data_IF_782539694008
#
_entry.id   IF_782539694008
#
_cell.length_a   1.000
_cell.length_b   1.000
_cell.length_c   1.000
_cell.angle_alpha   90.00
_cell.angle_beta   90.00
_cell.angle_gamma   90.00
#
_symmetry.space_group_name_H-M   'P 1'
#
loop_
_entity.id
_entity.type
_entity.pdbx_description
1 polymer ?
#
# COMPACT_ATOMS: atom_id res chain seq x y z
N UNK A 1 -2.54 -13.00 24.06
CA UNK A 1 -0.96 -13.72 23.54
C UNK A 1 -1.53 -15.24 23.64
N UNK A 2 -1.67 -15.16 24.81
CA UNK A 2 -1.75 -17.25 25.40
C UNK A 2 -2.65 -17.78 23.92
N UNK A 3 -4.01 -17.10 23.82
CA UNK A 3 -4.95 -17.86 22.98
C UNK A 3 -4.19 -18.16 21.58
N UNK A 4 -3.15 -17.05 20.83
CA UNK A 4 -3.10 -16.81 19.33
C UNK A 4 -1.75 -18.58 19.46
N UNK A 5 -0.76 -18.53 20.40
CA UNK A 5 0.12 -19.44 20.44
C UNK A 5 -0.78 -21.49 20.54
N UNK A 6 -2.01 -21.35 21.00
CA UNK A 6 -2.90 -22.34 20.89
C UNK A 6 -3.46 -22.11 19.97
N UNK A 7 -4.26 -21.83 19.03
CA UNK A 7 -4.47 -21.38 17.59
C UNK A 7 -3.45 -21.31 16.52
N UNK A 8 -3.64 -21.98 15.42
CA UNK A 8 -1.97 -22.07 14.21
C UNK A 8 -3.14 -21.16 13.26
N UNK A 9 -4.18 -21.16 13.41
CA UNK A 9 -4.98 -20.74 12.63
C UNK A 9 -4.86 -19.15 11.86
N UNK A 10 -4.90 -17.95 12.51
CA UNK A 10 -4.49 -17.09 12.27
C UNK A 10 -3.10 -16.42 12.23
N UNK A 11 -2.15 -17.47 12.24
CA UNK A 11 -0.67 -17.27 11.83
C UNK A 11 -0.76 -17.91 10.30
N UNK A 12 -1.66 -19.23 10.23
CA UNK A 12 -1.21 -19.75 8.71
C UNK A 12 -2.08 -18.64 7.76
N UNK A 13 -3.26 -18.20 7.93
CA UNK A 13 -3.77 -16.84 7.21
C UNK A 13 -2.88 -16.07 6.93
N UNK A 14 -2.51 -15.28 8.22
CA UNK A 14 -1.56 -14.82 7.81
C UNK A 14 -0.22 -14.38 6.77
N UNK A 15 0.48 -15.65 6.76
CA UNK A 15 1.53 -16.84 5.97
C UNK A 15 0.95 -16.40 4.64
N UNK A 16 -0.54 -17.11 4.10
CA UNK A 16 -1.01 -17.02 2.94
C UNK A 16 -0.80 -15.65 2.68
N UNK A 17 -1.29 -14.80 3.11
CA UNK A 17 -1.26 -13.51 2.69
C UNK A 17 -0.25 -12.52 2.88
N UNK A 18 1.07 -13.08 3.10
CA UNK A 18 2.22 -12.47 2.84
C UNK A 18 2.30 -13.50 1.49
N UNK A 19 2.36 -15.08 1.48
CA UNK A 19 3.30 -14.98 0.73
C UNK A 19 2.13 -15.18 -0.71
N UNK A 20 0.80 -14.62 -0.51
CA UNK A 20 0.17 -13.98 -2.18
C UNK A 20 0.51 -12.49 -2.43
N UNK A 21 0.74 -11.54 -1.59
CA UNK A 21 1.45 -10.60 -1.97
C UNK A 21 2.54 -10.46 -2.13
N UNK A 22 3.94 -11.28 -1.75
CA UNK A 22 5.17 -11.54 -2.40
C UNK A 22 5.11 -12.01 -3.26
N UNK A 23 4.51 -13.21 -3.97
CA UNK A 23 4.07 -13.78 -4.83
C UNK A 23 3.66 -12.86 -6.25
N UNK A 24 2.96 -11.73 -6.18
CA UNK A 24 2.22 -10.46 -7.07
C UNK A 24 2.84 -10.13 -7.13
N UNK A 25 4.18 -9.45 -5.99
CA UNK A 25 4.93 -8.43 -6.40
C UNK A 25 5.98 -8.84 -7.23
N UNK A 26 6.06 -10.33 -6.84
CA UNK A 26 7.32 -11.01 -8.13
C UNK A 26 7.15 -11.03 -9.40
N UNK A 27 5.35 -11.18 -9.46
CA UNK A 27 5.39 -10.90 -10.93
C UNK A 27 6.08 -9.90 -11.63
N UNK A 28 5.09 -8.53 -10.55
CA UNK A 28 5.08 -7.11 -11.17
C UNK A 28 6.17 -7.01 -11.53
N UNK A 29 7.48 -7.08 -10.22
CA UNK A 29 8.84 -6.41 -10.42
C UNK A 29 10.01 -7.45 -11.28
N UNK A 30 9.54 -8.80 -11.71
CA UNK A 30 10.75 -9.63 -12.46
C UNK A 30 9.83 -10.11 -13.88
N UNK A 31 8.42 -10.18 -13.61
CA UNK A 31 8.04 -10.32 -14.87
C UNK A 31 7.62 -8.95 -16.04
N UNK A 32 6.56 -7.95 -15.08
CA UNK A 32 6.45 -6.96 -15.86
C UNK A 32 7.04 -5.69 -16.18
N UNK A 33 7.60 -5.39 -15.09
CA UNK A 33 8.74 -4.47 -15.00
C UNK A 33 10.20 -4.57 -16.10
N UNK A 34 10.47 -5.23 -16.68
CA UNK A 34 11.22 -5.14 -17.42
C UNK A 34 10.96 -5.28 -18.73
N UNK A 35 9.41 -5.99 -19.39
CA UNK A 35 8.88 -5.97 -20.42
C UNK A 35 8.30 -4.24 -20.46
N UNK A 36 7.45 -3.72 -19.52
CA UNK A 36 6.96 -2.27 -19.43
C UNK A 36 7.74 -1.14 -19.23
N UNK A 37 8.99 -1.12 -18.71
CA UNK A 37 9.67 -0.34 -18.13
C UNK A 37 9.58 0.27 -16.83
N UNK A 38 10.88 0.39 -16.15
CA UNK A 38 10.63 0.82 -14.65
C UNK A 38 9.64 1.66 -14.15
N UNK A 39 8.98 1.85 -13.32
CA UNK A 39 7.98 1.85 -12.08
C UNK A 39 6.81 2.49 -12.98
N UNK A 40 6.17 1.66 -13.64
CA UNK A 40 4.41 1.77 -14.01
C UNK A 40 4.01 3.85 -14.31
N UNK A 41 4.68 3.89 -15.24
CA UNK A 41 4.36 5.09 -15.79
C UNK A 41 3.09 4.84 -16.79
N UNK A 42 3.56 3.80 -17.16
CA UNK A 42 2.34 2.88 -18.47
C UNK A 42 1.14 2.39 -17.30
N UNK A 43 0.19 2.82 -18.04
CA UNK A 43 -1.56 2.70 -17.47
C UNK A 43 -1.65 0.86 -17.41
N UNK A 44 -0.67 0.35 -17.86
CA UNK A 44 -0.88 -1.23 -17.93
C UNK A 44 -0.55 -1.91 -16.43
N UNK A 45 0.07 -0.71 -15.89
CA UNK A 45 0.61 -1.38 -14.55
C UNK A 45 -0.48 -0.81 -13.20
N UNK A 46 -1.18 -0.04 -13.80
CA UNK A 46 -2.48 0.77 -13.42
C UNK A 46 -3.61 -0.67 -12.97
N UNK A 47 -3.50 -1.12 -14.65
CA UNK A 47 -4.72 -2.43 -15.01
C UNK A 47 -3.78 -3.70 -14.10
N UNK A 48 -2.69 -4.13 -14.09
CA UNK A 48 -2.22 -4.79 -13.25
C UNK A 48 -2.79 -4.80 -11.71
N UNK A 49 -2.55 -4.12 -11.13
CA UNK A 49 -3.18 -3.39 -9.70
C UNK A 49 -4.32 -3.63 -9.28
N UNK A 50 -5.32 -3.27 -10.20
CA UNK A 50 -6.55 -3.15 -10.01
C UNK A 50 -7.10 -4.80 -10.52
N UNK A 51 -6.71 -5.34 -11.41
CA UNK A 51 -6.66 -6.80 -11.37
C UNK A 51 -6.48 -7.93 -10.59
N UNK A 52 -5.27 -7.38 -9.64
CA UNK A 52 -5.01 -8.37 -8.59
C UNK A 52 -5.60 -8.06 -7.45
N UNK A 53 -5.91 -6.52 -7.42
CA UNK A 53 -7.24 -6.10 -6.25
C UNK A 53 -8.41 -7.23 -6.57
N UNK A 54 -9.09 -7.53 -7.34
CA UNK A 54 -9.80 -8.09 -8.01
C UNK A 54 -9.52 -9.57 -7.87
N UNK A 55 -8.98 -10.12 -8.24
CA UNK A 55 -8.14 -11.64 -8.13
C UNK A 55 -7.75 -11.40 -6.44
N UNK A 56 -7.71 -10.76 -5.59
CA UNK A 56 -7.16 -10.84 -4.09
C UNK A 56 -9.05 -11.53 -3.51
N UNK A 57 -9.88 -10.42 -3.72
CA UNK A 57 -11.12 -10.12 -3.69
C UNK A 57 -11.94 -11.82 -3.84
N UNK A 58 -11.57 -12.13 -5.35
CA UNK A 58 -12.44 -13.36 -5.67
C UNK A 58 -11.77 -14.64 -5.24
N UNK A 59 -10.49 -14.90 -5.01
CA UNK A 59 -9.79 -16.18 -4.27
C UNK A 59 -10.47 -15.79 -2.62
N UNK A 60 -10.41 -15.03 -1.52
CA UNK A 60 -10.96 -14.67 -0.48
C UNK A 60 -12.19 -15.06 -0.41
N UNK A 61 -13.02 -14.99 -1.15
CA UNK A 61 -14.59 -15.02 -1.72
C UNK A 61 -15.44 -14.23 -0.60
N UNK A 62 -14.57 -12.66 -0.49
CA UNK A 62 -15.21 -12.01 0.53
C UNK A 62 -16.60 -11.50 -0.68
N UNK A 63 -18.06 -11.91 -0.13
CA UNK A 63 -19.15 -11.71 -0.31
C UNK A 63 -19.49 -9.76 -0.28
N UNK A 64 -18.66 -9.06 0.87
CA UNK A 64 -19.36 -8.34 1.40
C UNK A 64 -18.01 -8.10 1.60
N UNK A 65 -17.11 -6.62 1.66
CA UNK A 65 -16.31 -6.08 2.77
C UNK A 65 -16.77 -4.87 3.56
N UNK A 66 -17.93 -4.65 2.95
CA UNK A 66 -19.51 -3.61 3.77
C UNK A 66 -19.79 -4.01 5.05
N UNK A 67 -19.60 -5.09 5.67
CA UNK A 67 -20.89 -5.34 6.81
C UNK A 67 -20.12 -4.70 7.93
N UNK A 68 -18.84 -4.63 7.90
CA UNK A 68 -17.66 -3.99 9.07
C UNK A 68 -17.81 -2.43 8.80
N UNK A 69 -18.40 -1.82 7.47
CA UNK A 69 -18.36 -0.44 7.61
C UNK A 69 -19.77 0.18 6.61
N UNK A 70 -20.78 0.88 8.06
CA UNK A 70 -22.02 1.22 7.51
C UNK A 70 -22.17 2.72 6.30
N UNK A 71 -20.91 2.55 6.03
CA UNK A 71 -20.66 4.14 5.00
C UNK A 71 -19.82 3.63 4.07
N UNK A 72 -19.85 2.49 3.64
CA UNK A 72 -18.92 1.71 2.53
C UNK A 72 -18.85 2.70 1.17
N UNK A 73 -20.02 3.04 0.63
CA UNK A 73 -19.85 3.80 -0.71
C UNK A 73 -19.29 5.47 -0.15
N UNK A 74 -20.32 6.12 0.83
CA UNK A 74 -19.50 7.31 1.47
C UNK A 74 -18.10 7.38 1.19
N UNK A 75 -17.57 6.11 2.11
CA UNK A 75 -15.86 6.54 2.12
C UNK A 75 -15.15 6.39 0.90
N UNK A 76 -15.58 5.28 -0.24
CA UNK A 76 -15.13 4.87 -1.37
C UNK A 76 -15.10 6.92 -2.38
N UNK A 77 -16.69 7.70 -2.20
CA UNK A 77 -16.58 8.62 -2.17
C UNK A 77 -15.32 9.68 -1.88
N UNK A 78 -15.49 9.84 -0.64
CA UNK A 78 -14.21 10.58 0.10
C UNK A 78 -12.89 10.48 -0.09
N UNK A 79 -12.76 8.99 -0.33
CA UNK A 79 -11.13 8.20 -0.75
C UNK A 79 -11.06 9.09 -2.22
N UNK A 80 -11.90 8.89 -3.23
CA UNK A 80 -12.21 9.76 -4.65
C UNK A 80 -11.69 10.81 -4.28
N UNK A 81 -12.65 11.71 -3.90
CA UNK A 81 -12.28 13.28 -3.59
C UNK A 81 -10.83 13.79 -3.01
N UNK A 82 -10.39 12.90 -2.13
CA UNK A 82 -8.99 12.88 -1.49
C UNK A 82 -7.91 12.66 -2.29
N UNK A 83 -8.05 11.65 -2.82
CA UNK A 83 -7.16 11.26 -4.12
C UNK A 83 -7.27 12.03 -4.93
N UNK A 84 -8.20 12.82 -6.23
CA UNK A 84 -8.55 14.27 -6.48
C UNK A 84 -7.03 15.51 -5.71
N UNK A 85 -7.59 15.34 -4.91
CA UNK A 85 -6.84 16.85 -3.41
C UNK A 85 -5.40 16.68 -3.71
N UNK A 86 -4.97 15.27 -3.48
CA UNK A 86 -3.52 15.26 -3.40
C UNK A 86 -2.85 14.68 -4.37
N UNK A 87 -3.86 14.53 -6.01
CA UNK A 87 -3.21 14.94 -7.29
C UNK A 87 -2.97 16.16 -7.68
N UNK A 88 -3.93 17.18 -7.21
CA UNK A 88 -3.89 18.42 -7.32
C UNK A 88 -3.04 18.95 -6.70
N UNK A 89 -2.44 19.07 -5.34
CA UNK A 89 -1.32 19.16 -4.74
C UNK A 89 -0.25 19.04 -5.19
N UNK A 90 0.23 18.06 -5.50
CA UNK A 90 1.13 16.96 -6.39
C UNK A 90 1.60 18.00 -7.67
N UNK A 91 -0.02 18.43 -8.20
CA UNK A 91 0.44 19.27 -9.44
C UNK A 91 0.68 20.77 -8.90
N UNK A 92 0.26 21.28 -8.43
CA UNK A 92 0.83 22.73 -7.19
C UNK A 92 2.25 22.62 -7.00
N UNK A 93 2.97 21.72 -6.60
CA UNK A 93 4.37 21.26 -5.72
C UNK A 93 4.78 21.32 -7.12
N UNK A 94 4.73 20.69 -8.30
CA UNK A 94 5.38 20.54 -9.24
C UNK A 94 5.45 22.21 -10.02
N UNK A 95 4.42 23.16 -10.20
CA UNK A 95 4.89 24.28 -10.49
C UNK A 95 5.52 25.18 -9.65
N UNK A 96 5.67 25.04 -8.57
CA UNK A 96 6.01 26.31 -7.27
C UNK A 96 7.89 25.84 -6.91
N UNK A 97 7.97 24.16 -7.26
CA UNK A 97 9.46 24.15 -7.47
C UNK A 97 9.48 22.89 -8.49
N UNK A 98 9.88 23.28 -9.86
CA UNK A 98 10.41 22.36 -11.00
C UNK A 98 11.30 21.39 -10.96
N UNK A 99 11.17 20.08 -11.05
CA UNK A 99 12.33 19.99 -11.46
C UNK A 99 13.37 19.66 -12.45
N UNK A 100 14.67 19.56 -12.31
CA UNK A 100 16.10 19.75 -12.95
C UNK A 100 15.47 18.32 -14.57
N UNK A 101 15.91 18.46 -15.34
CA UNK A 101 16.04 16.90 -16.12
C UNK A 101 16.77 15.95 -15.36
N UNK A 102 17.87 16.36 -14.82
CA UNK A 102 18.80 15.58 -14.18
C UNK A 102 18.19 14.66 -13.17
N UNK A 103 17.75 15.83 -11.93
CA UNK A 103 16.49 15.08 -10.96
C UNK A 103 15.57 14.18 -11.92
N UNK A 104 15.54 14.81 -12.72
CA UNK A 104 13.95 13.44 -13.13
C UNK A 104 14.64 12.17 -13.63
N UNK A 105 15.58 12.32 -14.32
CA UNK A 105 16.27 11.04 -14.75
C UNK A 105 17.01 9.96 -13.20
N UNK A 106 17.48 10.93 -12.74
CA UNK A 106 17.99 10.42 -10.96
C UNK A 106 16.64 9.48 -10.48
N UNK A 107 15.34 10.20 -10.61
CA UNK A 107 14.23 9.50 -9.44
C UNK A 107 13.77 8.26 -10.24
N UNK A 108 13.76 8.46 -12.02
CA UNK A 108 13.45 7.35 -12.61
C UNK A 108 14.29 5.94 -12.73
N UNK A 109 15.37 6.96 -12.26
CA UNK A 109 17.08 5.30 -12.42
C UNK A 109 16.99 4.79 -10.30
N UNK A 110 16.27 5.40 -9.56
CA UNK A 110 15.96 5.25 -8.24
C UNK A 110 14.58 4.26 -8.07
N UNK A 111 13.81 3.74 -8.92
CA UNK A 111 12.99 2.91 -9.47
C UNK A 111 11.50 3.08 -8.04
N UNK A 112 11.41 4.80 -8.09
CA UNK A 112 10.23 5.59 -7.44
C UNK A 112 9.78 6.47 -8.09
N UNK A 113 8.87 6.33 -9.63
CA UNK A 113 8.52 7.45 -10.56
C UNK A 113 7.28 8.17 -9.46
N UNK A 114 6.88 8.22 -8.57
CA UNK A 114 5.74 8.87 -7.67
C UNK A 114 6.17 10.45 -7.84
N UNK A 115 7.80 10.47 -7.42
CA UNK A 115 7.58 11.95 -7.14
C UNK A 115 7.91 12.96 -8.11
N UNK A 116 7.69 12.14 -9.60
CA UNK A 116 7.12 13.07 -10.69
C UNK A 116 6.26 14.08 -10.42
N UNK A 117 4.85 13.47 -9.77
CA UNK A 117 4.40 13.79 -9.87
C UNK A 117 3.36 14.61 -10.97
N UNK A 118 3.41 13.25 -12.06
CA UNK A 118 2.72 13.12 -13.13
C UNK A 118 1.06 12.66 -12.81
N UNK A 119 0.30 12.90 -13.69
CA UNK A 119 -1.16 11.68 -13.45
C UNK A 119 -0.96 10.13 -13.78
N UNK A 120 0.12 9.89 -14.84
CA UNK A 120 0.20 8.62 -15.00
C UNK A 120 1.02 7.86 -13.79
N UNK A 121 1.89 8.65 -13.36
CA UNK A 121 1.95 8.17 -11.65
C UNK A 121 1.75 8.13 -10.56
N UNK A 122 0.90 9.34 -10.62
CA UNK A 122 -0.30 9.52 -9.61
C UNK A 122 -0.86 7.90 -10.15
N UNK A 123 -1.53 7.46 -10.67
CA UNK A 123 -2.90 6.47 -11.59
C UNK A 123 -2.27 5.20 -10.81
N UNK A 124 -0.89 5.06 -11.21
CA UNK A 124 -0.54 3.78 -10.88
C UNK A 124 -0.25 3.91 -9.56
N UNK A 125 0.66 5.11 -8.24
CA UNK A 125 0.50 4.95 -7.59
C UNK A 125 -0.88 4.80 -6.28
N UNK A 126 -1.72 5.18 -7.12
CA UNK A 126 -3.21 5.46 -6.76
C UNK A 126 -3.88 3.92 -6.72
N UNK A 127 -3.65 3.22 -8.10
CA UNK A 127 -4.18 1.70 -7.97
C UNK A 127 -3.31 0.69 -6.73
N UNK A 128 -2.07 1.45 -6.90
CA UNK A 128 -1.18 0.72 -6.08
C UNK A 128 -1.47 0.65 -4.58
N UNK A 129 -1.79 2.10 -3.99
CA UNK A 129 -2.54 1.70 -2.89
C UNK A 129 -3.88 1.20 -3.00
N UNK A 130 -4.46 1.85 -3.59
CA UNK A 130 -5.93 0.65 -3.88
C UNK A 130 -5.92 -0.91 -3.41
N UNK A 131 -4.86 -1.48 -4.18
CA UNK A 131 -4.54 -3.04 -4.35
C UNK A 131 -3.87 -3.06 -2.61
N UNK A 132 -3.10 -2.75 -2.26
CA UNK A 132 -2.57 -2.35 -0.66
C UNK A 132 -3.92 -2.76 0.20
N UNK A 133 -5.06 -1.41 0.12
CA UNK A 133 -6.13 -1.20 0.92
C UNK A 133 -7.18 -2.50 0.88
N UNK A 134 -7.48 -3.32 -0.40
CA UNK A 134 -7.97 -4.32 -0.47
C UNK A 134 -7.44 -5.34 0.29
N UNK A 135 -5.83 -5.68 -0.29
CA UNK A 135 -5.38 -7.15 0.45
C UNK A 135 -5.45 -6.68 2.04
N UNK A 136 -4.99 -5.53 2.68
CA UNK A 136 -5.54 -5.90 4.06
C UNK A 136 -6.75 -5.67 4.21
N UNK A 137 -7.98 -4.78 3.78
CA UNK A 137 -9.28 -5.14 4.17
C UNK A 137 -9.62 -6.52 4.44
N UNK A 138 -9.10 -7.83 3.28
CA UNK A 138 -9.11 -9.21 3.39
C UNK A 138 -8.99 -9.86 4.26
N UNK A 139 -7.89 -9.95 4.69
CA UNK A 139 -6.81 -10.32 5.72
C UNK A 139 -7.66 -10.15 6.98
N UNK A 140 -8.03 -8.64 7.32
CA UNK A 140 -8.71 -8.43 8.39
C UNK A 140 -10.41 -8.81 8.17
N UNK A 141 -11.01 -9.32 7.49
CA UNK A 141 -12.16 -9.82 7.00
C UNK A 141 -12.11 -11.53 7.67
N UNK A 142 -11.06 -11.84 7.19
CA UNK A 142 -10.79 -13.36 7.55
C UNK A 142 -10.33 -13.29 9.00
N UNK A 143 -9.55 -12.75 9.66
CA UNK A 143 -9.00 -12.72 11.07
C UNK A 143 -10.44 -12.43 11.76
N UNK A 144 -11.49 -11.35 11.67
CA UNK A 144 -12.49 -11.34 12.53
C UNK A 144 -13.39 -12.88 12.40
N UNK A 145 -13.38 -13.52 11.65
CA UNK A 145 -13.94 -14.64 11.22
C UNK A 145 -13.32 -16.11 12.63
N UNK A 146 -12.15 -15.79 13.07
CA UNK A 146 -11.72 -16.31 13.82
C UNK A 146 -11.60 -16.28 15.17
N UNK A 147 -12.39 -15.21 15.58
CA UNK A 147 -13.33 -14.69 17.10
C UNK A 147 -11.57 -13.95 17.48
N UNK A 148 -10.86 -13.41 17.38
CA UNK A 148 -9.42 -13.40 17.81
C UNK A 148 -10.22 -12.01 18.01
N UNK A 149 -9.17 -11.14 18.90
CA UNK A 149 -9.28 -9.77 19.69
C UNK A 149 -8.70 -9.05 18.47
N UNK A 150 -9.45 -7.82 18.36
CA UNK A 150 -8.79 -6.67 17.28
C UNK A 150 -7.30 -6.33 17.92
N UNK A 151 -7.12 -5.91 18.83
CA UNK A 151 -5.75 -5.97 19.34
C UNK A 151 -4.56 -7.46 19.04
N UNK A 152 -5.27 -8.09 18.57
CA UNK A 152 -4.35 -9.54 18.23
C UNK A 152 -4.18 -9.27 16.42
N UNK A 153 -5.21 -8.92 16.27
CA UNK A 153 -5.77 -8.70 14.72
C UNK A 153 -4.85 -7.58 14.13
N UNK A 154 -4.58 -6.21 15.24
CA UNK A 154 -3.52 -5.51 15.00
C UNK A 154 -2.04 -5.94 14.61
N UNK A 155 -1.69 -6.66 15.69
CA UNK A 155 0.17 -7.10 15.83
C UNK A 155 0.01 -8.67 14.79
N UNK A 156 -0.50 -9.35 14.62
CA UNK A 156 -0.29 -9.98 13.47
C UNK A 156 0.08 -9.15 12.21
N UNK A 157 -1.17 -8.48 11.48
CA UNK A 157 -1.05 -7.39 10.43
C UNK A 157 0.38 -6.33 10.49
N UNK A 158 0.62 -5.97 11.48
CA UNK A 158 1.83 -5.83 11.69
C UNK A 158 3.31 -6.54 11.52
N UNK A 159 3.31 -7.34 11.99
CA UNK A 159 4.30 -8.39 11.88
C UNK A 159 4.29 -8.99 10.41
N UNK A 160 3.02 -9.63 9.96
CA UNK A 160 2.82 -9.35 8.50
C UNK A 160 3.49 -8.79 8.08
N UNK A 161 3.19 -7.30 7.70
CA UNK A 161 3.09 -6.07 7.31
C UNK A 161 5.36 -6.06 7.20
N UNK A 162 5.68 -5.96 8.18
CA UNK A 162 7.39 -6.51 8.48
C UNK A 162 7.79 -7.34 7.24
N UNK A 163 7.06 -8.47 7.37
CA UNK A 163 7.99 -9.60 6.48
C UNK A 163 7.56 -8.97 5.31
N UNK A 164 6.73 -8.55 4.73
CA UNK A 164 6.25 -8.49 3.19
C UNK A 164 7.65 -7.51 3.17
N UNK A 165 8.10 -6.56 3.81
CA UNK A 165 9.24 -5.91 3.37
C UNK A 165 10.61 -6.64 4.07
N UNK A 166 10.65 -7.92 4.48
CA UNK A 166 11.57 -8.33 4.73
C UNK A 166 12.81 -8.58 3.41
N UNK A 167 12.19 -9.01 2.20
CA UNK A 167 13.04 -9.47 1.44
C UNK A 167 13.47 -8.11 0.61
N UNK A 168 13.40 -6.57 1.13
CA UNK A 168 13.96 -5.62 0.67
C UNK A 168 15.72 -5.76 1.54
N UNK A 169 15.85 -6.47 2.54
CA UNK A 169 16.77 -6.22 3.09
C UNK A 169 17.88 -6.84 2.39
N UNK A 170 17.81 -8.06 1.54
CA UNK A 170 18.15 -8.42 0.38
C UNK A 170 18.44 -8.13 -0.76
N UNK A 171 17.57 -6.94 -1.22
CA UNK A 171 18.04 -5.96 -2.09
C UNK A 171 18.85 -4.45 -1.68
N UNK A 172 18.75 -4.25 -0.99
CA UNK A 172 18.86 -2.57 0.08
C UNK A 172 19.99 -3.26 1.40
N UNK A 173 20.35 -4.08 1.68
CA UNK A 173 21.35 -4.82 2.39
C UNK A 173 20.89 -3.69 3.54
N UNK A 174 21.31 -3.24 4.57
CA UNK A 174 21.24 -2.75 5.41
C UNK A 174 20.09 -1.44 5.86
N UNK A 175 20.48 -1.14 4.13
CA UNK A 175 19.51 0.29 3.97
C UNK A 175 18.01 -0.11 4.03
N UNK A 176 17.70 -1.10 3.62
CA UNK A 176 16.60 -2.05 3.89
C UNK A 176 15.76 -1.84 5.18
N UNK A 177 16.38 -1.28 6.39
CA UNK A 177 16.02 -1.18 7.27
C UNK A 177 14.96 0.36 7.40
N UNK A 178 15.52 1.26 6.82
CA UNK A 178 14.66 2.17 6.35
C UNK A 178 13.32 1.99 5.88
N UNK A 179 13.09 1.08 4.87
CA UNK A 179 11.73 0.44 4.79
C UNK A 179 10.81 -0.10 5.35
N UNK A 180 11.90 -0.99 6.27
CA UNK A 180 11.36 -2.01 7.40
C UNK A 180 10.69 -1.82 8.36
N UNK A 181 11.20 -0.35 8.80
CA UNK A 181 10.75 -0.18 10.24
C UNK A 181 9.19 0.71 10.09
N UNK A 182 9.25 1.75 9.09
CA UNK A 182 8.20 2.15 8.44
C UNK A 182 6.95 1.46 8.47
N UNK A 183 7.18 0.36 7.81
CA UNK A 183 5.89 -0.33 7.38
C UNK A 183 5.64 -1.39 8.51
N UNK A 184 6.13 -1.74 9.79
CA UNK A 184 5.47 -2.35 10.73
C UNK A 184 4.52 -1.08 11.79
N UNK A 185 5.19 0.05 11.18
CA UNK A 185 4.23 1.24 11.68
C UNK A 185 3.38 1.35 11.36
N UNK A 186 3.05 1.09 9.87
CA UNK A 186 2.23 1.66 8.85
C UNK A 186 1.01 0.85 9.00
N UNK A 187 1.46 -1.01 9.15
CA UNK A 187 0.84 -2.13 9.55
C UNK A 187 0.08 -1.80 10.96
N UNK A 188 0.45 -1.09 12.06
CA UNK A 188 -0.09 -1.00 12.85
C UNK A 188 -1.01 0.12 12.90
N UNK A 189 -0.69 1.64 12.10
CA UNK A 189 -1.94 2.19 12.07
C UNK A 189 -2.68 2.12 11.04
N UNK A 190 -2.41 1.96 9.71
CA UNK A 190 -3.58 1.44 9.48
C UNK A 190 -4.85 0.10 9.78
N UNK A 191 -4.51 -0.55 9.94
CA UNK A 191 -5.10 -2.13 10.33
C UNK A 191 -5.60 -1.13 11.67
N UNK A 192 -5.17 -0.31 12.67
CA UNK A 192 -5.92 0.23 13.92
C UNK A 192 -6.93 1.32 13.21
N UNK A 193 -6.36 2.30 12.37
CA UNK A 193 -7.79 2.99 11.52
C UNK A 193 -8.69 2.00 11.44
N UNK A 194 -8.47 1.16 10.61
CA UNK A 194 -9.44 -0.13 10.07
C UNK A 194 -10.69 -0.66 11.22
N UNK A 195 -10.43 -1.11 12.02
CA UNK A 195 -10.58 -1.69 13.12
C UNK A 195 -11.44 -0.76 14.32
N UNK A 196 -10.90 0.41 14.65
CA UNK A 196 -11.41 1.54 16.00
C UNK A 196 -11.98 2.15 15.14
N UNK A 197 -12.10 2.66 13.92
CA UNK A 197 -12.86 4.35 13.71
C UNK A 197 -13.94 3.61 13.07
N UNK A 198 -14.74 4.57 12.59
CA UNK A 198 -16.27 4.52 11.70
C UNK A 198 -15.70 4.73 10.46
N UNK A 199 -14.88 5.99 10.06
CA UNK A 199 -14.16 5.81 9.19
C UNK A 199 -12.99 5.17 7.98
N UNK A 200 -12.43 4.33 9.29
CA UNK A 200 -11.00 3.85 9.25
C UNK A 200 -10.68 3.56 7.95
N UNK A 201 -11.22 2.81 7.14
CA UNK A 201 -10.61 2.47 5.18
C UNK A 201 -10.28 3.79 4.88
N UNK A 202 -11.20 5.17 5.38
CA UNK A 202 -10.90 6.58 4.64
C UNK A 202 -9.35 6.82 5.35
N UNK A 203 -9.26 6.61 6.77
CA UNK A 203 -8.28 7.38 7.50
C UNK A 203 -7.06 6.85 6.68
N UNK A 204 -7.56 5.51 7.03
CA UNK A 204 -6.02 4.12 6.54
C UNK A 204 -6.01 4.56 5.21
N UNK A 205 -6.58 4.65 3.98
CA UNK A 205 -6.18 5.34 2.67
C UNK A 205 -5.85 6.88 2.68
N UNK A 206 -5.90 7.87 3.44
CA UNK A 206 -5.42 9.03 3.39
C UNK A 206 -4.33 9.44 3.78
N UNK A 207 -3.88 8.76 4.95
CA UNK A 207 -2.87 8.71 5.67
C UNK A 207 -1.80 7.82 4.17
N UNK A 208 -2.01 7.03 3.69
CA UNK A 208 -1.06 6.25 2.73
C UNK A 208 -0.69 6.73 1.70
N UNK A 209 -1.88 7.89 1.17
CA UNK A 209 -1.71 8.43 -0.12
C UNK A 209 -1.18 9.58 0.60
N UNK A 210 -1.42 10.61 1.11
CA UNK A 210 -0.46 11.21 1.75
C UNK A 210 0.97 11.32 1.78
N UNK A 211 1.12 10.38 2.25
CA UNK A 211 2.45 9.36 2.96
C UNK A 211 3.42 9.88 1.65
N UNK A 212 2.89 9.21 0.36
CA UNK A 212 3.79 9.23 -0.66
C UNK A 212 3.58 11.00 -1.27
N UNK A 213 2.18 11.34 -1.19
CA UNK A 213 2.86 12.91 -1.38
C UNK A 213 3.98 13.72 -0.56
N UNK A 214 3.77 13.56 0.64
CA UNK A 214 5.16 14.08 1.57
C UNK A 214 6.38 13.30 1.41
N UNK A 215 6.71 12.17 1.22
CA UNK A 215 7.59 11.51 0.43
C UNK A 215 8.13 12.06 -0.52
N UNK A 216 7.46 12.01 -1.72
CA UNK A 216 7.62 12.62 -2.77
C UNK A 216 8.51 13.93 -2.85
N UNK A 217 7.83 14.71 -2.28
CA UNK A 217 8.01 15.98 -1.77
C UNK A 217 9.84 15.94 -1.13
N UNK A 218 9.92 15.54 -0.32
CA UNK A 218 11.04 14.76 0.41
C UNK A 218 12.21 14.47 -0.39
N UNK A 219 11.89 13.82 -1.24
CA UNK A 219 12.91 12.97 -2.13
C UNK A 219 13.19 13.76 -3.27
N UNK A 220 12.53 15.31 -3.73
CA UNK A 220 12.41 16.33 -4.36
C UNK A 220 13.52 17.07 -3.82
N UNK A 221 13.58 17.59 -2.29
CA UNK A 221 14.25 18.23 -1.67
C UNK A 221 15.57 17.64 -1.11
N UNK A 222 15.78 16.75 -0.50
CA UNK A 222 16.91 16.07 -0.24
C UNK A 222 18.02 15.79 -1.52
N UNK A 223 17.32 16.21 -2.93
CA UNK A 223 18.70 16.05 -4.31
C UNK A 223 18.26 17.47 -4.92
N UNK A 224 18.26 18.30 -3.90
CA UNK A 224 18.87 20.03 -4.10
C UNK A 224 20.10 20.63 -3.46
N UNK A 225 20.65 19.66 -3.26
CA UNK A 225 22.11 19.43 -2.90
C UNK A 225 23.11 19.24 -3.43
#
# INVERSE_FOLDING_TARGET
MNSILKNKQPIALVTQWVLLWLFLGAIHSYLLKPLWGLDGTNYLTTLYYILSAALVLCLYRVKSLLPHHEDGLRQLVYMGLFTAVVIFLGHIANELRPISIEQANYIKSELFSFPLFKLNTWAVKWSDVAYQQVMLLVILYRLSSLEISKKEMVWLTSIGFALLHFPLLMLFGWKGFYFIIPSIFAGFIFTYFILYMKRGLFYSYAVHISFYLILGMWIREAWTV
#
